data_IF_358747920249
#
_entry.id   IF_358747920249
#
_cell.length_a   1.000
_cell.length_b   1.000
_cell.length_c   1.000
_cell.angle_alpha   90.00
_cell.angle_beta   90.00
_cell.angle_gamma   90.00
#
_symmetry.space_group_name_H-M   'P 1'
#
loop_
_entity.id
_entity.type
_entity.pdbx_description
1 polymer ?
#
# COMPACT_ATOMS: atom_id res chain seq x y z
N UNK A 1 -4.31 -12.90 14.52
CA UNK A 1 -5.04 -11.46 13.99
C UNK A 1 -3.42 -10.25 13.86
N UNK A 2 -3.21 -9.79 12.73
CA UNK A 2 -2.09 -8.90 11.84
C UNK A 2 -2.01 -7.99 11.70
N UNK A 3 -3.45 -7.37 11.24
CA UNK A 3 -3.59 -5.94 10.87
C UNK A 3 -3.41 -4.95 12.42
N UNK A 4 -2.96 -3.97 11.56
CA UNK A 4 -2.66 -2.86 12.72
C UNK A 4 -3.62 -1.65 11.77
N UNK A 5 -3.39 -0.54 12.96
CA UNK A 5 -4.34 0.88 12.23
C UNK A 5 -3.71 1.73 13.47
N UNK A 6 -3.36 2.73 12.68
CA UNK A 6 -3.20 4.30 13.62
C UNK A 6 -4.04 5.59 13.43
N UNK A 7 -4.01 6.60 14.63
CA UNK A 7 -5.10 7.66 14.32
C UNK A 7 -4.09 8.24 15.38
N UNK A 8 -4.18 9.48 14.78
CA UNK A 8 -3.34 10.56 15.11
C UNK A 8 -4.17 11.87 14.92
N UNK A 9 -4.33 12.39 15.78
CA UNK A 9 -5.67 13.75 15.58
C UNK A 9 -4.97 15.23 15.94
N UNK A 10 -3.63 14.74 16.47
CA UNK A 10 -2.75 16.50 17.25
C UNK A 10 -1.28 16.10 16.54
N UNK A 11 -1.10 15.97 15.38
CA UNK A 11 0.56 15.58 14.87
C UNK A 11 1.57 16.81 15.43
N UNK A 12 2.58 16.20 16.19
CA UNK A 12 3.27 17.03 16.68
C UNK A 12 2.65 18.25 17.23
N UNK A 13 1.53 18.18 17.98
CA UNK A 13 0.74 18.99 19.21
C UNK A 13 -0.16 19.72 18.10
N UNK A 14 -0.02 19.82 16.70
CA UNK A 14 -1.14 20.77 15.58
C UNK A 14 -2.56 20.28 15.62
N UNK A 15 -3.94 20.55 15.91
CA UNK A 15 -4.51 19.86 15.90
C UNK A 15 -5.57 20.18 14.63
N UNK A 16 -4.77 20.95 13.76
CA UNK A 16 -4.97 20.73 12.18
C UNK A 16 -4.65 19.89 11.26
N UNK A 17 -4.08 19.17 12.26
CA UNK A 17 -3.26 17.81 11.28
C UNK A 17 -3.81 16.66 11.65
N UNK A 18 -4.59 15.26 11.38
CA UNK A 18 -4.41 14.03 11.57
C UNK A 18 -3.97 13.17 10.57
N UNK A 19 -3.54 11.91 11.00
CA UNK A 19 -2.84 11.10 10.34
C UNK A 19 -3.84 9.61 10.40
N UNK A 20 -4.17 8.82 9.64
CA UNK A 20 -4.86 7.80 9.99
C UNK A 20 -4.09 6.51 8.64
N UNK A 21 -3.69 5.45 9.54
CA UNK A 21 -3.88 4.24 8.25
C UNK A 21 -3.87 2.87 8.70
N UNK A 22 -4.02 2.28 7.68
CA UNK A 22 -4.33 0.72 8.23
C UNK A 22 -3.15 -0.44 7.23
N UNK A 23 -2.81 -1.30 8.33
CA UNK A 23 -1.41 -1.72 8.17
C UNK A 23 -2.04 -3.40 8.34
N UNK A 24 -2.15 -4.02 7.18
CA UNK A 24 -2.86 -5.88 6.85
C UNK A 24 -1.38 -6.38 6.11
N UNK A 25 -1.20 -7.03 7.89
CA UNK A 25 0.04 -7.90 7.83
C UNK A 25 -0.10 -9.54 7.42
N UNK A 26 1.09 -10.17 6.86
CA UNK A 26 1.28 -11.37 6.41
C UNK A 26 2.22 -11.69 6.52
N UNK A 27 2.16 -13.87 7.08
CA UNK A 27 3.59 -14.41 7.12
C UNK A 27 3.86 -13.99 8.93
N UNK A 28 3.51 -13.35 9.70
CA UNK A 28 3.98 -13.33 10.95
C UNK A 28 3.47 -11.88 11.12
N UNK A 29 3.77 -11.40 12.32
CA UNK A 29 3.45 -9.95 13.16
C UNK A 29 4.47 -9.47 13.13
N UNK A 30 5.56 -9.77 12.66
CA UNK A 30 6.97 -9.33 11.91
C UNK A 30 7.56 -8.91 10.63
N UNK A 31 7.41 -7.49 9.99
CA UNK A 31 7.82 -7.10 8.80
C UNK A 31 9.46 -8.03 9.00
N UNK A 32 9.51 -9.05 8.42
CA UNK A 32 10.99 -9.80 8.67
C UNK A 32 11.25 -10.24 7.38
N UNK A 33 11.81 -11.86 7.51
CA UNK A 33 12.21 -12.90 6.08
C UNK A 33 11.13 -13.36 5.50
N UNK A 34 10.25 -13.77 6.51
CA UNK A 34 8.86 -14.32 5.67
C UNK A 34 7.38 -13.64 6.25
N UNK A 35 7.88 -12.66 6.89
CA UNK A 35 6.62 -11.47 7.13
C UNK A 35 6.77 -10.43 6.63
N UNK A 36 5.40 -9.88 6.13
CA UNK A 36 5.04 -8.58 5.39
C UNK A 36 4.26 -7.61 6.00
N UNK A 37 3.63 -6.43 5.29
CA UNK A 37 3.00 -5.85 5.35
C UNK A 37 2.11 -4.84 4.32
N UNK A 38 1.09 -5.03 3.73
CA UNK A 38 0.74 -3.97 3.21
C UNK A 38 0.45 -2.66 4.00
N UNK A 39 0.36 -1.36 4.06
CA UNK A 39 -0.12 -0.42 4.44
C UNK A 39 -0.68 0.76 3.27
N UNK A 40 -2.01 1.23 3.96
CA UNK A 40 -2.55 2.77 3.34
C UNK A 40 -2.77 4.10 4.10
N UNK A 41 -2.38 4.81 4.15
CA UNK A 41 -2.01 5.83 5.09
C UNK A 41 -2.41 7.22 4.39
N UNK A 42 -3.71 8.32 5.65
CA UNK A 42 -3.87 9.54 4.59
C UNK A 42 -3.89 10.36 5.95
N UNK A 43 -2.65 11.56 5.36
CA UNK A 43 -2.24 12.40 6.14
C UNK A 43 -3.33 13.64 5.59
N UNK A 44 -4.13 14.30 6.55
CA UNK A 44 -4.87 15.55 6.50
C UNK A 44 -3.75 16.81 7.11
N UNK A 45 -3.69 17.86 6.10
CA UNK A 45 -2.94 18.90 6.64
C UNK A 45 -3.26 19.94 5.77
N UNK A 46 -3.22 21.44 6.28
CA UNK A 46 -3.33 22.79 5.67
C UNK A 46 -4.91 22.41 4.92
N UNK A 47 -5.70 21.84 4.86
CA UNK A 47 -7.17 21.05 3.51
C UNK A 47 -6.52 20.66 2.91
N UNK A 48 -5.40 19.34 2.58
CA UNK A 48 -5.14 18.93 1.85
C UNK A 48 -4.98 17.38 2.37
N UNK A 49 -5.30 16.53 1.45
CA UNK A 49 -4.82 14.86 1.97
C UNK A 49 -4.13 14.38 1.17
N UNK A 50 -3.03 13.77 1.90
CA UNK A 50 -2.08 13.07 1.19
C UNK A 50 -1.88 11.76 1.65
N UNK A 51 -2.63 10.93 0.65
CA UNK A 51 -2.48 9.37 0.35
C UNK A 51 -1.53 8.87 0.33
N UNK A 52 -0.92 7.41 1.17
CA UNK A 52 0.11 7.06 0.66
C UNK A 52 0.09 5.64 0.51
N UNK A 53 0.65 4.74 -0.23
CA UNK A 53 -0.13 3.30 -0.18
C UNK A 53 1.22 2.57 -0.83
N UNK A 54 1.13 1.44 0.06
CA UNK A 54 2.40 0.31 0.00
C UNK A 54 1.67 -1.26 -0.31
N UNK A 55 1.20 -2.08 -1.02
CA UNK A 55 0.64 -3.26 -1.53
C UNK A 55 -1.11 -3.07 -1.78
N UNK A 56 -2.06 -3.38 -1.24
CA UNK A 56 -3.75 -3.53 -1.89
C UNK A 56 -4.22 -2.95 -0.92
N UNK A 57 -3.85 -2.48 0.21
CA UNK A 57 -5.03 -1.47 1.36
C UNK A 57 -5.07 -0.44 0.14
N UNK A 58 -6.68 -0.31 0.49
CA UNK A 58 -7.24 1.47 0.05
C UNK A 58 -8.24 2.40 1.05
N UNK A 59 -7.79 3.51 0.26
CA UNK A 59 -8.65 4.23 0.98
C UNK A 59 -9.32 5.31 0.16
N UNK A 60 -10.69 5.21 0.36
CA UNK A 60 -11.53 6.13 -0.10
C UNK A 60 -12.31 7.46 0.50
N UNK A 61 -12.31 8.41 -0.50
CA UNK A 61 -13.10 9.57 0.19
C UNK A 61 -14.57 9.76 -0.21
N UNK A 62 -15.48 10.07 0.83
CA UNK A 62 -16.45 10.37 0.17
C UNK A 62 -16.67 11.83 0.28
N UNK A 63 -17.02 12.39 -0.85
CA UNK A 63 -17.11 13.97 -0.70
C UNK A 63 -18.40 14.21 -2.37
N UNK A 64 -19.22 14.99 -1.57
CA UNK A 64 -20.23 15.57 -2.09
C UNK A 64 -21.02 14.67 -2.76
N UNK A 65 -21.53 13.47 -2.05
CA UNK A 65 -22.00 12.16 -2.81
C UNK A 65 -21.07 11.21 -3.98
N UNK A 66 -19.75 11.58 -4.04
CA UNK A 66 -19.08 10.71 -4.82
C UNK A 66 -18.12 10.20 -4.09
N UNK A 67 -17.61 9.07 -4.21
CA UNK A 67 -16.77 8.29 -3.64
C UNK A 67 -15.17 8.53 -4.75
N UNK A 68 -14.30 9.19 -4.48
CA UNK A 68 -13.32 9.38 -4.84
C UNK A 68 -12.56 7.99 -4.16
N UNK A 69 -11.42 7.20 -5.36
CA UNK A 69 -10.42 6.77 -4.84
C UNK A 69 -8.81 7.33 -4.42
N UNK A 70 -8.26 6.72 -3.19
CA UNK A 70 -6.95 7.97 -3.10
C UNK A 70 -5.84 6.76 -3.14
N UNK A 71 -6.09 5.60 -3.39
CA UNK A 71 -5.04 4.73 -3.29
C UNK A 71 -4.70 4.44 -4.74
N UNK A 72 -3.76 3.50 -5.36
CA UNK A 72 -3.22 3.12 -6.39
C UNK A 72 -2.85 1.50 -6.18
N UNK A 73 -3.67 0.64 -6.00
CA UNK A 73 -3.78 -0.36 -6.06
C UNK A 73 -2.56 -1.37 -5.97
N UNK A 74 -1.59 -1.85 -5.50
CA UNK A 74 -0.59 -2.54 -5.72
C UNK A 74 -0.71 -4.32 -5.93
N UNK A 75 -1.86 -4.43 -6.43
CA UNK A 75 -1.98 -6.02 -6.89
C UNK A 75 -1.65 -6.17 -8.70
N UNK A 76 -0.75 -7.11 -8.57
CA UNK A 76 -0.21 -7.69 -10.02
C UNK A 76 -1.40 -7.53 -11.07
N UNK A 77 -2.65 -7.98 -10.98
CA UNK A 77 -3.63 -8.19 -12.25
C UNK A 77 -4.00 -6.69 -12.31
N UNK A 78 -3.84 -5.67 -11.54
CA UNK A 78 -4.14 -4.44 -12.05
C UNK A 78 -3.03 -3.25 -12.33
N UNK A 79 -1.77 -3.78 -12.95
CA UNK A 79 -0.35 -2.94 -12.59
C UNK A 79 0.34 -3.05 -13.42
N UNK A 80 0.12 -3.30 -15.23
CA UNK A 80 1.07 -3.60 -15.91
C UNK A 80 2.10 -2.57 -15.93
N UNK A 81 2.25 -1.79 -15.18
CA UNK A 81 3.68 -0.98 -15.04
C UNK A 81 4.57 -2.03 -14.13
N UNK A 82 4.04 -2.27 -12.84
CA UNK A 82 4.40 -2.99 -11.79
C UNK A 82 5.06 -4.66 -12.33
N UNK A 83 4.02 -5.25 -13.13
CA UNK A 83 4.71 -6.62 -13.73
C UNK A 83 5.82 -6.50 -15.06
N UNK A 84 5.85 -5.18 -15.27
CA UNK A 84 6.98 -4.90 -16.76
C UNK A 84 8.10 -4.65 -15.33
N UNK A 85 8.15 -3.85 -14.48
CA UNK A 85 9.20 -3.55 -13.53
C UNK A 85 9.70 -4.98 -12.93
N UNK A 86 8.94 -5.58 -12.69
CA UNK A 86 9.29 -7.15 -11.54
C UNK A 86 9.63 -8.09 -12.98
N UNK A 87 9.08 -8.33 -14.28
CA UNK A 87 10.26 -9.05 -15.47
C UNK A 87 11.35 -8.31 -15.70
N UNK A 88 11.63 -7.11 -15.92
CA UNK A 88 12.67 -6.23 -16.08
C UNK A 88 13.68 -6.54 -15.09
N UNK A 89 13.49 -6.21 -14.07
CA UNK A 89 14.52 -6.77 -12.75
C UNK A 89 14.86 -8.72 -12.93
N UNK A 90 14.36 -9.55 -13.50
CA UNK A 90 14.54 -10.57 -13.72
C UNK A 90 13.93 -11.68 -12.70
N UNK A 91 12.53 -11.00 -12.10
CA UNK A 91 11.70 -11.47 -11.25
C UNK A 91 10.85 -12.65 -12.57
N UNK A 92 10.23 -13.80 -11.93
CA UNK A 92 9.61 -14.87 -12.07
C UNK A 92 8.14 -14.36 -11.86
N UNK A 93 7.46 -14.44 -12.73
CA UNK A 93 5.63 -13.86 -12.40
C UNK A 93 5.20 -15.36 -13.00
N UNK A 94 3.82 -15.86 -11.66
CA UNK A 94 3.79 -17.04 -11.54
C UNK A 94 2.27 -16.68 -12.06
N UNK A 95 1.65 -17.21 -13.05
CA UNK A 95 0.02 -16.59 -13.33
C UNK A 95 -1.02 -18.12 -13.26
N UNK A 96 -1.76 -18.35 -12.32
CA UNK A 96 -2.57 -19.18 -11.80
C UNK A 96 -4.04 -18.61 -11.08
N UNK A 97 -5.23 -19.33 -11.58
CA UNK A 97 -6.42 -18.65 -10.95
C UNK A 97 -6.92 -17.60 -11.58
N UNK A 98 -6.33 -16.52 -12.61
CA UNK A 98 -6.87 -15.30 -12.83
C UNK A 98 -5.86 -14.21 -11.78
N UNK A 99 -4.77 -14.76 -10.99
CA UNK A 99 -3.75 -14.26 -10.71
C UNK A 99 -2.79 -14.40 -10.64
N UNK A 100 -1.62 -13.22 -10.90
CA UNK A 100 -0.55 -13.33 -10.94
C UNK A 100 0.75 -13.25 -9.75
N UNK A 101 1.62 -13.35 -9.22
CA UNK A 101 2.12 -14.05 -7.76
C UNK A 101 4.20 -14.35 -8.31
N UNK A 102 4.57 -12.98 -7.96
CA UNK A 102 5.68 -13.02 -7.60
C UNK A 102 6.41 -14.33 -6.90
N UNK A 103 7.53 -14.94 -7.90
CA UNK A 103 8.10 -16.23 -7.12
C UNK A 103 6.76 -17.43 -6.87
N UNK A 104 6.06 -17.30 -7.20
CA UNK A 104 4.45 -17.96 -6.83
C UNK A 104 3.89 -17.84 -5.64
N UNK A 105 4.63 -16.70 -5.05
CA UNK A 105 4.46 -16.49 -3.31
C UNK A 105 3.14 -15.56 -3.27
N UNK A 106 3.36 -14.05 -3.82
CA UNK A 106 2.41 -12.99 -3.20
C UNK A 106 1.89 -12.19 -4.86
N UNK A 107 0.85 -11.79 -4.70
CA UNK A 107 0.43 -11.05 -5.53
C UNK A 107 0.18 -9.72 -5.17
N UNK A 108 0.74 -9.31 -4.76
CA UNK A 108 1.07 -7.45 -5.13
C UNK A 108 2.66 -7.42 -5.18
N UNK A 109 2.70 -6.16 -5.41
CA UNK A 109 3.73 -5.91 -6.09
C UNK A 109 4.93 -5.02 -5.26
N UNK A 110 4.29 -4.91 -4.13
CA UNK A 110 4.88 -3.83 -3.15
C UNK A 110 4.58 -4.03 -1.81
N UNK A 111 5.64 -4.30 -0.76
CA UNK A 111 5.03 -4.61 0.51
C UNK A 111 6.19 -4.02 1.49
N UNK A 112 5.85 -3.77 2.66
CA UNK A 112 7.21 -3.92 3.73
C UNK A 112 7.38 -5.27 3.91
N UNK A 113 8.52 -5.53 4.59
CA UNK A 113 9.16 -7.00 5.05
C UNK A 113 9.35 -7.77 3.78
N UNK A 114 9.12 -8.93 3.94
CA UNK A 114 9.23 -9.78 2.48
C UNK A 114 10.93 -9.50 2.12
N UNK A 115 11.93 -10.02 3.10
CA UNK A 115 13.01 -9.94 2.52
C UNK A 115 13.55 -10.78 1.20
N UNK A 116 12.84 -12.01 1.46
CA UNK A 116 13.35 -13.18 0.06
C UNK A 116 12.92 -12.37 -1.00
N UNK A 117 12.02 -11.52 -1.10
CA UNK A 117 11.79 -10.76 -2.24
C UNK A 117 12.17 -9.52 -2.58
N UNK A 118 12.82 -9.44 -1.55
CA UNK A 118 12.95 -7.76 -1.98
C UNK A 118 13.90 -6.92 -3.52
N UNK A 119 14.73 -8.49 -4.40
CA UNK A 119 15.23 -7.82 -5.43
C UNK A 119 13.77 -7.88 -6.27
N UNK A 120 12.20 -7.87 -6.31
CA UNK A 120 11.26 -7.72 -6.58
C UNK A 120 10.26 -7.07 -6.07
N UNK A 121 9.74 -7.38 -5.13
CA UNK A 121 8.94 -6.41 -4.26
C UNK A 121 9.57 -5.28 -3.18
N UNK A 122 9.07 -3.85 -4.04
CA UNK A 122 9.77 -2.76 -3.58
C UNK A 122 9.10 -2.49 -2.96
N UNK A 123 9.52 -1.95 -1.19
CA UNK A 123 8.95 -0.69 0.03
C UNK A 123 8.46 0.65 -0.51
N UNK A 124 8.92 1.23 -1.85
CA UNK A 124 8.37 2.35 -2.02
C UNK A 124 7.10 2.67 -2.17
N UNK A 125 6.42 3.84 -1.57
CA UNK A 125 4.87 4.08 -1.87
C UNK A 125 4.70 4.82 -2.75
N UNK A 126 3.83 4.90 -3.08
CA UNK A 126 2.72 5.80 -3.99
C UNK A 126 2.21 7.16 -3.03
N UNK A 127 2.22 7.56 -4.08
CA UNK A 127 1.68 9.17 -3.18
C UNK A 127 0.48 10.06 -4.02
N UNK A 128 -0.45 10.45 -3.25
CA UNK A 128 -1.57 11.33 -4.11
C UNK A 128 -1.82 12.60 -3.05
N UNK A 129 -1.74 13.26 -3.88
CA UNK A 129 -2.14 14.83 -3.07
C UNK A 129 -3.27 14.60 -3.59
N UNK A 130 -4.58 15.50 -2.56
CA UNK A 130 -5.85 16.02 -2.91
C UNK A 130 -5.94 17.18 -2.06
N UNK A 131 -6.20 18.39 -2.58
CA UNK A 131 -6.91 19.70 -2.05
C UNK A 131 -8.53 19.17 -1.75
N UNK A 132 -8.75 19.83 -0.54
CA UNK A 132 -9.98 19.95 0.55
C UNK A 132 -10.89 21.05 -0.12
N UNK A 133 -11.78 21.26 -0.96
CA UNK A 133 -12.98 22.75 -0.77
C UNK A 133 -13.84 22.58 -0.20
#
# INVERSE_FOLDING_TARGET
MEDRHTVMLDIAGEPTQAFFAVIDGHGGHAAGENGGAFAAGVLLKNRELYTTDVGDSKAVLSMKGNAITLTNNHHLTTREDELARIENSGGFLYFHNGVFRVNGSIDVSRAFGDIHLKDWIISEPEIMKLPLT
#
